data_IF_735791612991
#
_entry.id   IF_735791612991
#
_cell.length_a   1.000
_cell.length_b   1.000
_cell.length_c   1.000
_cell.angle_alpha   90.00
_cell.angle_beta   90.00
_cell.angle_gamma   90.00
#
_symmetry.space_group_name_H-M   'P 1'
#
loop_
_entity.id
_entity.type
_entity.pdbx_description
1 polymer ?
#
# COMPACT_ATOMS: atom_id res chain seq x y z
N UNK A 1 -10.01 12.77 3.32
CA UNK A 1 -10.05 13.51 2.55
C UNK A 1 -11.16 14.12 2.08
N UNK A 2 -10.79 15.78 2.31
CA UNK A 2 -11.69 16.68 1.06
C UNK A 2 -11.98 16.48 -0.15
N UNK A 3 -13.54 15.98 -0.56
CA UNK A 3 -13.80 15.59 -2.12
C UNK A 3 -13.27 16.22 -2.80
N UNK A 4 -13.56 18.11 -2.32
CA UNK A 4 -12.82 18.73 -3.27
C UNK A 4 -11.30 18.96 -3.49
N UNK A 5 -10.60 18.47 -2.47
CA UNK A 5 -9.29 18.08 -2.86
C UNK A 5 -8.92 16.50 -3.56
N UNK A 6 -9.74 15.67 -3.28
CA UNK A 6 -9.62 14.50 -4.22
C UNK A 6 -9.58 14.66 -5.52
N UNK A 7 -10.68 15.34 -6.10
CA UNK A 7 -11.21 15.18 -7.27
C UNK A 7 -9.67 16.61 -7.98
N UNK A 8 -9.44 17.17 -7.69
CA UNK A 8 -8.37 17.98 -7.71
C UNK A 8 -7.16 17.38 -8.37
N UNK A 9 -6.67 16.38 -7.34
CA UNK A 9 -5.77 15.32 -7.54
C UNK A 9 -6.20 14.76 -8.45
N UNK A 10 -7.40 13.78 -8.71
CA UNK A 10 -7.27 12.57 -9.44
C UNK A 10 -7.66 13.18 -10.58
N UNK A 11 -9.14 13.88 -11.08
CA UNK A 11 -9.62 14.09 -12.35
C UNK A 11 -8.24 15.62 -12.67
N UNK A 12 -7.88 16.01 -12.20
CA UNK A 12 -7.28 17.54 -12.25
C UNK A 12 -5.96 17.09 -12.76
N UNK A 13 -5.50 15.85 -11.89
CA UNK A 13 -4.10 15.41 -12.39
C UNK A 13 -4.10 14.33 -13.57
N UNK A 14 -5.18 13.72 -13.61
CA UNK A 14 -4.95 13.20 -15.20
C UNK A 14 -5.26 14.51 -16.14
N UNK A 15 -5.94 15.32 -16.39
CA UNK A 15 -6.16 16.44 -16.90
C UNK A 15 -4.46 16.65 -17.77
N UNK A 16 -3.76 17.40 -16.16
CA UNK A 16 -2.53 17.79 -16.74
C UNK A 16 -1.29 16.73 -16.96
N UNK A 17 -1.66 15.56 -16.80
CA UNK A 17 -0.45 14.20 -17.37
C UNK A 17 -1.37 13.94 -19.00
N UNK A 18 -2.62 14.33 -19.24
CA UNK A 18 -3.01 13.89 -20.94
C UNK A 18 -2.63 14.95 -21.79
N UNK A 19 -2.21 16.68 -20.73
CA UNK A 19 -2.19 17.81 -21.54
C UNK A 19 -0.69 17.60 -22.33
N UNK A 20 -0.07 17.14 -20.94
CA UNK A 20 1.54 16.74 -21.18
C UNK A 20 1.67 15.38 -22.05
N UNK A 21 1.23 14.58 -22.16
CA UNK A 21 1.15 13.13 -23.19
C UNK A 21 1.08 14.10 -24.64
N UNK A 22 0.22 15.25 -25.00
CA UNK A 22 -0.22 15.80 -26.06
C UNK A 22 1.23 16.68 -26.18
N UNK A 23 1.53 17.31 -25.66
CA UNK A 23 2.76 18.33 -25.81
C UNK A 23 4.12 17.04 -26.44
N UNK A 24 4.20 16.35 -25.44
CA UNK A 24 5.76 15.28 -26.03
C UNK A 24 5.19 14.62 -26.72
N UNK A 25 3.97 14.23 -27.32
CA UNK A 25 3.78 12.96 -27.98
C UNK A 25 3.66 11.40 -27.53
N UNK A 26 3.41 11.48 -26.36
CA UNK A 26 3.47 10.36 -25.79
C UNK A 26 1.84 9.75 -26.07
N UNK A 27 1.86 8.58 -26.84
CA UNK A 27 0.54 8.12 -26.68
C UNK A 27 -0.19 7.33 -25.76
N UNK A 28 0.65 6.50 -24.86
CA UNK A 28 0.34 5.17 -23.83
C UNK A 28 0.61 5.93 -22.75
N UNK A 29 -0.82 5.28 -21.38
CA UNK A 29 -0.62 5.43 -20.31
C UNK A 29 -1.66 4.21 -19.68
N UNK A 30 -0.99 3.60 -18.72
CA UNK A 30 -1.83 2.67 -17.76
C UNK A 30 -2.39 3.03 -16.74
N UNK A 31 -3.70 3.96 -16.66
CA UNK A 31 -4.50 4.56 -15.72
C UNK A 31 -4.68 3.23 -14.88
N UNK A 32 -4.68 2.99 -13.47
CA UNK A 32 -5.17 2.38 -12.38
C UNK A 32 -6.92 2.84 -11.99
N UNK A 33 -7.43 2.40 -12.44
CA UNK A 33 -9.16 2.44 -12.25
C UNK A 33 -8.97 1.50 -10.48
N UNK A 34 -10.65 1.40 -10.50
CA UNK A 34 -10.48 0.47 -9.20
C UNK A 34 -12.22 -0.20 -8.91
N UNK A 35 -12.34 -1.44 -8.16
CA UNK A 35 -13.89 -1.41 -7.87
C UNK A 35 -15.04 -0.87 -7.23
N UNK A 36 -14.23 0.40 -7.05
CA UNK A 36 -15.33 1.34 -6.49
C UNK A 36 -15.72 2.21 -7.70
N UNK A 37 -15.46 1.98 -8.91
CA UNK A 37 -16.14 2.15 -9.72
C UNK A 37 -17.48 1.60 -10.81
N UNK A 38 -17.53 0.41 -9.95
CA UNK A 38 -18.88 -0.06 -9.78
C UNK A 38 -19.66 0.24 -8.72
N UNK A 39 -20.95 0.10 -9.49
CA UNK A 39 -22.51 0.45 -8.49
C UNK A 39 -23.30 -0.45 -8.58
N UNK A 40 -24.36 -0.63 -7.86
CA UNK A 40 -25.20 -1.44 -7.17
C UNK A 40 -25.48 -2.29 -8.24
N UNK A 41 -25.73 -2.15 -9.98
CA UNK A 41 -26.20 -2.52 -9.96
C UNK A 41 -25.56 -3.26 -11.37
N UNK A 42 -24.00 -3.36 -10.95
CA UNK A 42 -23.21 -4.15 -11.58
C UNK A 42 -23.14 -5.44 -11.02
N UNK A 43 -23.05 -6.60 -12.05
CA UNK A 43 -22.60 -8.16 -11.71
C UNK A 43 -21.85 -7.99 -10.54
N UNK A 44 -22.86 -9.10 -9.94
CA UNK A 44 -22.16 -9.79 -8.36
C UNK A 44 -21.17 -10.35 -8.87
N UNK A 45 -21.03 -11.56 -9.56
CA UNK A 45 -19.77 -11.89 -10.07
C UNK A 45 -19.50 -11.83 -11.62
N UNK A 46 -18.06 -12.00 -11.80
CA UNK A 46 -17.72 -12.02 -13.00
C UNK A 46 -17.84 -10.84 -14.03
N UNK A 47 -17.71 -9.57 -12.80
CA UNK A 47 -17.84 -8.22 -13.32
C UNK A 47 -16.18 -8.10 -14.14
N UNK A 48 -16.82 -7.71 -15.23
CA UNK A 48 -15.89 -6.78 -16.45
C UNK A 48 -15.60 -5.45 -16.60
N UNK A 49 -14.25 -5.17 -16.69
CA UNK A 49 -14.12 -3.69 -17.34
C UNK A 49 -15.21 -3.20 -18.67
N UNK A 50 -15.42 -4.03 -19.28
CA UNK A 50 -16.44 -3.57 -20.21
C UNK A 50 -17.70 -3.31 -19.93
N UNK A 51 -18.02 -4.22 -18.90
CA UNK A 51 -19.89 -3.61 -17.60
C UNK A 51 -19.83 -2.42 -17.85
N UNK A 52 -18.43 -1.51 -17.63
CA UNK A 52 -18.58 -0.07 -16.66
C UNK A 52 -18.44 0.42 -18.09
N UNK A 53 -18.01 0.35 -19.25
CA UNK A 53 -18.35 0.77 -20.19
C UNK A 53 -19.46 1.27 -21.03
N UNK A 54 -19.99 -0.14 -21.15
CA UNK A 54 -21.60 0.12 -21.41
C UNK A 54 -23.06 0.52 -20.62
N UNK A 55 -22.59 0.72 -19.18
CA UNK A 55 -22.98 1.40 -18.71
C UNK A 55 -22.47 2.74 -17.55
N UNK A 56 -22.68 3.92 -18.52
CA UNK A 56 -21.37 5.02 -18.30
C UNK A 56 -22.16 5.74 -17.62
N UNK A 57 -23.87 5.62 -17.07
CA UNK A 57 -24.45 6.25 -16.35
C UNK A 57 -24.91 5.51 -15.13
N UNK A 58 -23.88 4.84 -15.32
CA UNK A 58 -24.24 4.14 -13.06
C UNK A 58 -24.07 4.80 -12.39
N UNK A 59 -24.63 4.57 -11.27
CA UNK A 59 -24.01 5.28 -9.93
C UNK A 59 -23.21 4.35 -9.14
N UNK A 60 -21.76 4.50 -8.77
CA UNK A 60 -20.87 4.24 -8.34
C UNK A 60 -20.81 4.50 -6.57
N UNK A 61 -21.96 4.91 -6.67
CA UNK A 61 -22.25 5.13 -5.15
C UNK A 61 -21.18 6.05 -4.18
N UNK A 62 -20.92 6.47 -4.67
CA UNK A 62 -18.90 7.74 -3.78
C UNK A 62 -18.75 8.31 -5.01
N UNK A 63 -18.12 9.50 -4.25
CA UNK A 63 -17.04 10.47 -5.39
C UNK A 63 -15.63 9.90 -5.82
N UNK A 64 -15.30 8.78 -5.14
CA UNK A 64 -14.17 8.20 -5.63
C UNK A 64 -14.35 7.66 -6.96
N UNK A 65 -15.73 6.58 -6.93
CA UNK A 65 -15.56 5.60 -8.02
C UNK A 65 -16.09 7.02 -9.53
N UNK A 66 -16.93 7.86 -8.76
CA UNK A 66 -17.50 9.10 -9.95
C UNK A 66 -15.82 9.99 -10.53
N UNK A 67 -14.76 10.00 -9.75
CA UNK A 67 -13.59 10.51 -10.14
C UNK A 67 -13.21 9.56 -11.36
N UNK A 68 -12.68 8.16 -10.52
CA UNK A 68 -12.32 7.41 -11.13
C UNK A 68 -12.90 7.22 -12.49
N UNK A 69 -14.08 7.22 -12.65
CA UNK A 69 -15.33 7.56 -14.36
C UNK A 69 -14.63 8.91 -14.94
N UNK A 70 -14.65 9.72 -14.52
CA UNK A 70 -14.28 11.05 -14.91
C UNK A 70 -13.22 11.21 -15.67
N UNK A 71 -11.92 10.27 -15.04
CA UNK A 71 -10.90 10.31 -15.90
C UNK A 71 -10.75 8.90 -17.36
N UNK A 72 -11.37 8.19 -16.91
CA UNK A 72 -11.85 7.16 -17.83
C UNK A 72 -12.66 8.29 -18.88
N UNK A 73 -13.13 9.24 -18.87
CA UNK A 73 -14.12 9.27 -20.03
C UNK A 73 -12.69 10.72 -20.84
N UNK A 74 -12.00 11.60 -19.80
CA UNK A 74 -10.86 12.13 -20.33
C UNK A 74 -10.26 11.50 -21.54
N UNK A 75 -9.91 10.11 -20.80
CA UNK A 75 -9.10 9.10 -21.58
C UNK A 75 -9.45 8.73 -22.80
N UNK A 76 -11.01 8.79 -22.51
CA UNK A 76 -11.67 8.02 -23.78
C UNK A 76 -11.57 9.67 -25.40
N UNK A 77 -11.58 10.90 -24.55
CA UNK A 77 -12.00 11.68 -25.02
C UNK A 77 -10.39 11.76 -25.54
N UNK A 78 -9.08 11.65 -25.27
CA UNK A 78 -8.11 11.83 -25.81
C UNK A 78 -7.64 10.65 -26.77
N UNK A 79 -7.84 9.85 -26.53
CA UNK A 79 -8.27 8.50 -27.66
C UNK A 79 -8.52 8.67 -28.97
N UNK A 80 -10.15 9.31 -29.02
CA UNK A 80 -10.65 9.69 -30.41
C UNK A 80 -9.89 11.39 -30.74
N UNK A 81 -9.25 12.01 -30.08
CA UNK A 81 -9.26 13.51 -30.56
C UNK A 81 -7.66 13.93 -31.00
N UNK A 82 -6.72 12.86 -30.28
CA UNK A 82 -5.52 12.82 -30.54
C UNK A 82 -4.86 11.14 -30.86
N UNK A 83 -5.63 10.52 -31.34
CA UNK A 83 -4.88 8.90 -31.48
C UNK A 83 -4.20 8.23 -30.30
N UNK A 84 -4.72 8.22 -29.18
CA UNK A 84 -3.84 8.22 -27.79
C UNK A 84 -4.10 6.56 -27.71
N UNK A 85 -3.21 6.46 -27.06
CA UNK A 85 -3.43 4.38 -27.03
C UNK A 85 -3.53 4.34 -24.85
N UNK A 86 -4.50 5.31 -24.54
CA UNK A 86 -4.40 5.06 -23.07
C UNK A 86 -5.37 3.75 -22.73
N UNK A 87 -5.20 3.36 -21.39
CA UNK A 87 -5.02 2.02 -21.36
C UNK A 87 -5.42 2.31 -19.30
N UNK A 88 -6.62 1.21 -19.05
CA UNK A 88 -7.21 1.32 -17.86
C UNK A 88 -7.34 -0.42 -16.87
N UNK A 89 -6.76 -0.46 -15.83
CA UNK A 89 -6.81 -1.25 -15.10
C UNK A 89 -8.06 -1.76 -13.75
N UNK A 90 -8.98 -2.08 -13.96
CA UNK A 90 -10.06 -2.13 -12.84
C UNK A 90 -9.41 -2.87 -11.33
N UNK A 91 -8.81 -2.23 -10.30
CA UNK A 91 -8.16 -3.12 -9.49
C UNK A 91 -9.19 -3.37 -8.37
N UNK A 92 -9.09 -4.65 -8.00
CA UNK A 92 -9.51 -5.25 -6.45
C UNK A 92 -8.67 -4.69 -5.53
N UNK A 93 -9.09 -5.16 -4.06
CA UNK A 93 -8.52 -4.85 -2.94
C UNK A 93 -6.82 -5.77 -2.89
N UNK A 94 -6.28 -4.77 -2.62
CA UNK A 94 -4.34 -5.20 -3.06
C UNK A 94 -3.98 -5.24 -1.52
N UNK A 95 -3.25 -6.93 -1.91
CA UNK A 95 -2.89 -7.09 -0.61
C UNK A 95 -1.29 -7.31 -1.42
N UNK A 96 -0.56 -7.46 0.17
CA UNK A 96 0.82 -7.14 0.21
C UNK A 96 1.75 -7.33 1.33
N UNK A 97 2.63 -7.68 1.10
CA UNK A 97 3.58 -7.83 3.00
C UNK A 97 4.67 -6.61 3.38
N UNK A 98 4.08 -5.30 2.63
CA UNK A 98 4.55 -4.43 2.92
C UNK A 98 3.93 -3.88 4.61
N UNK A 99 4.47 -2.83 5.34
CA UNK A 99 4.30 -2.90 6.67
C UNK A 99 3.13 -1.74 6.73
N UNK A 100 3.01 -0.94 6.10
CA UNK A 100 2.53 0.42 5.44
C UNK A 100 1.52 0.15 4.53
N UNK A 101 0.58 0.67 4.77
CA UNK A 101 -0.76 0.65 3.82
C UNK A 101 -1.84 1.89 4.03
N UNK A 102 -3.07 2.22 2.97
CA UNK A 102 -3.98 2.76 3.23
C UNK A 102 -4.82 2.76 4.37
N UNK A 103 -5.96 3.29 4.20
CA UNK A 103 -7.10 3.00 5.21
C UNK A 103 -8.72 2.82 4.50
N UNK A 104 -8.57 2.24 3.00
CA UNK A 104 -9.51 1.80 2.53
C UNK A 104 -10.47 1.07 3.33
N UNK A 105 -11.70 0.37 2.31
CA UNK A 105 -12.33 -1.03 3.00
C UNK A 105 -11.92 -2.12 3.00
N UNK A 106 -10.53 -2.46 2.20
CA UNK A 106 -10.73 -3.67 1.72
C UNK A 106 -9.10 -3.88 2.69
N UNK A 107 -8.46 -3.09 2.89
CA UNK A 107 -7.26 -2.74 4.01
C UNK A 107 -7.57 -3.70 5.55
N UNK A 108 -8.94 -3.89 5.68
CA UNK A 108 -9.09 -4.79 6.91
C UNK A 108 -8.45 -6.26 6.91
N UNK A 109 -7.93 -6.93 5.65
CA UNK A 109 -7.22 -8.12 5.34
C UNK A 109 -6.03 -7.91 5.93
N UNK A 110 -5.42 -6.89 5.79
CA UNK A 110 -4.37 -6.27 6.04
C UNK A 110 -3.83 -6.03 7.33
N UNK A 111 -5.16 -5.65 7.89
CA UNK A 111 -4.93 -5.51 9.53
C UNK A 111 -5.27 -6.54 10.50
N UNK A 112 -6.06 -7.38 9.91
CA UNK A 112 -6.22 -8.78 10.15
C UNK A 112 -5.04 -9.25 10.35
N UNK A 113 -4.03 -9.79 9.18
CA UNK A 113 -2.76 -10.52 9.39
C UNK A 113 -1.69 -9.89 10.00
N UNK A 114 -1.80 -8.49 10.29
CA UNK A 114 -1.12 -7.79 11.12
C UNK A 114 -1.32 -8.43 12.59
N UNK A 115 -2.65 -8.33 13.12
CA UNK A 115 -2.84 -8.56 14.12
C UNK A 115 -2.60 -10.01 14.81
N UNK A 116 -2.88 -10.80 13.89
CA UNK A 116 -2.60 -12.35 14.45
C UNK A 116 -1.36 -12.52 14.90
N UNK A 117 -0.23 -12.38 14.59
CA UNK A 117 0.84 -12.61 15.28
C UNK A 117 1.20 -12.01 16.92
N UNK A 118 0.84 -10.96 16.96
CA UNK A 118 0.89 -10.07 18.09
C UNK A 118 -0.36 -10.30 18.77
N UNK A 119 -1.33 -11.23 19.00
CA UNK A 119 -2.25 -11.37 19.96
C UNK A 119 -1.66 -12.99 20.78
N UNK A 120 -0.15 -13.74 19.78
CA UNK A 120 0.00 -15.09 20.70
C UNK A 120 1.18 -14.78 21.41
N UNK A 121 1.83 -13.74 21.64
CA UNK A 121 3.27 -13.37 22.51
C UNK A 121 4.47 -13.79 21.73
N UNK A 122 4.31 -14.39 20.43
CA UNK A 122 5.59 -15.05 19.12
C UNK A 122 6.97 -13.74 20.29
N UNK A 123 7.96 -13.77 20.28
CA UNK A 123 8.99 -13.35 20.39
C UNK A 123 8.84 -12.24 21.57
N UNK A 124 8.03 -12.56 22.65
CA UNK A 124 7.66 -11.60 23.37
C UNK A 124 6.57 -10.41 23.68
N UNK A 125 6.01 -10.17 22.47
CA UNK A 125 5.16 -9.44 22.07
C UNK A 125 4.14 -9.24 22.54
N UNK A 126 3.91 -7.87 23.16
CA UNK A 126 2.76 -7.82 23.96
C UNK A 126 1.03 -7.90 23.35
N UNK A 127 0.68 -9.04 24.11
CA UNK A 127 -0.81 -9.36 23.51
C UNK A 127 -1.71 -8.01 23.39
N UNK A 128 -1.72 -7.75 21.85
CA UNK A 128 -3.14 -7.07 21.69
C UNK A 128 -4.64 -7.52 21.72
N UNK A 129 -5.30 -6.49 21.93
CA UNK A 129 -6.76 -6.98 21.82
C UNK A 129 -7.45 -7.68 20.22
N UNK A 130 -8.24 -8.14 20.38
CA UNK A 130 -8.31 -9.02 19.14
C UNK A 130 -9.06 -7.95 18.44
N UNK A 131 -8.60 -8.61 16.98
CA UNK A 131 -8.85 -7.75 15.63
C UNK A 131 -10.47 -7.54 15.68
N UNK A 132 -10.65 -5.99 15.10
CA UNK A 132 -12.22 -5.35 15.09
C UNK A 132 -12.43 -5.32 13.50
N UNK A 133 -13.20 -6.25 12.98
CA UNK A 133 -13.55 -6.56 11.50
C UNK A 133 -14.62 -5.41 11.41
N UNK A 134 -14.38 -4.49 10.44
CA UNK A 134 -15.01 -3.13 10.27
C UNK A 134 -16.17 -3.77 8.78
N UNK A 135 -16.07 -4.82 8.69
CA UNK A 135 -17.45 -5.31 7.20
C UNK A 135 -17.86 -6.40 7.95
N UNK A 136 -19.08 -6.48 6.93
CA UNK A 136 -19.93 -8.07 7.59
C UNK A 136 -19.10 -9.03 7.35
N UNK A 137 -18.85 -10.28 8.10
CA UNK A 137 -17.74 -11.28 8.29
C UNK A 137 -18.30 -12.84 7.23
N UNK A 138 -19.16 -12.69 6.38
CA UNK A 138 -19.76 -13.00 5.27
C UNK A 138 -19.80 -12.47 3.90
N UNK A 139 -19.68 -10.98 3.62
CA UNK A 139 -19.45 -10.28 2.86
C UNK A 139 -18.13 -11.00 1.44
N UNK A 140 -18.57 -11.33 0.32
CA UNK A 140 -17.11 -11.20 -0.49
C UNK A 140 -16.64 -10.07 -1.22
N UNK A 141 -15.36 -10.23 -1.52
CA UNK A 141 -14.95 -9.39 -2.00
C UNK A 141 -13.28 -9.62 -2.77
N UNK A 142 -13.51 -9.23 -3.91
CA UNK A 142 -12.55 -9.59 -5.29
C UNK A 142 -11.18 -8.83 -4.60
N UNK A 143 -10.03 -9.58 -4.40
CA UNK A 143 -8.67 -8.77 -4.00
C UNK A 143 -7.59 -9.17 -5.39
N UNK A 144 -6.51 -9.00 -4.82
CA UNK A 144 -5.07 -9.10 -5.69
C UNK A 144 -4.09 -9.08 -5.19
N UNK A 145 -2.82 -10.02 -5.02
CA UNK A 145 -1.79 -10.07 -3.96
C UNK A 145 -0.70 -9.40 -5.35
N UNK A 146 0.10 -8.20 -4.64
CA UNK A 146 0.83 -7.70 -5.59
C UNK A 146 2.11 -8.05 -6.48
N UNK A 147 2.01 -9.14 -6.66
CA UNK A 147 2.21 -9.84 -7.48
C UNK A 147 1.91 -10.05 -9.07
N UNK A 148 1.21 -10.77 -8.31
CA UNK A 148 0.18 -10.78 -9.74
C UNK A 148 -0.55 -9.58 -10.16
N UNK A 149 -0.91 -8.48 -9.40
CA UNK A 149 -1.48 -7.32 -9.85
C UNK A 149 -0.19 -6.66 -10.86
N UNK A 150 1.07 -6.64 -10.27
CA UNK A 150 2.14 -6.21 -11.04
C UNK A 150 2.76 -7.02 -12.32
N UNK A 151 2.16 -8.26 -12.53
CA UNK A 151 1.89 -9.07 -14.05
C UNK A 151 0.77 -8.64 -14.49
N UNK A 152 -0.14 -8.35 -13.84
CA UNK A 152 -1.73 -7.84 -14.98
C UNK A 152 -0.91 -6.80 -15.72
N UNK A 153 -0.47 -5.51 -14.57
CA UNK A 153 -0.53 -4.12 -15.05
C UNK A 153 0.64 -4.26 -16.13
N UNK A 154 1.73 -5.03 -15.90
CA UNK A 154 2.76 -5.20 -16.78
C UNK A 154 2.36 -5.28 -18.29
N UNK A 155 1.60 -6.80 -18.15
CA UNK A 155 1.36 -7.41 -19.49
C UNK A 155 -0.20 -6.47 -19.99
N UNK A 156 -0.74 -5.85 -19.45
CA UNK A 156 -1.54 -4.95 -19.98
C UNK A 156 -1.06 -3.55 -20.54
N UNK A 157 0.10 -3.09 -20.05
CA UNK A 157 1.12 -2.18 -20.32
C UNK A 157 1.92 -2.19 -21.79
N UNK A 158 2.26 -3.59 -21.94
CA UNK A 158 3.33 -4.15 -23.11
C UNK A 158 2.55 -4.84 -24.55
N UNK A 159 1.12 -5.23 -23.98
CA UNK A 159 0.82 -5.65 -24.73
C UNK A 159 0.11 -4.91 -26.39
N UNK A 160 0.40 -5.31 -27.26
CA UNK A 160 0.36 -4.82 -28.64
C UNK A 160 -1.59 -4.35 -28.76
N UNK A 161 -1.68 -3.08 -29.33
CA UNK A 161 -3.14 -2.15 -29.33
C UNK A 161 -3.86 -3.09 -30.46
N UNK A 162 -2.90 -4.11 -31.10
CA UNK A 162 -4.20 -5.23 -31.71
C UNK A 162 -4.82 -6.03 -31.20
N UNK A 163 -4.39 -6.61 -30.09
CA UNK A 163 -4.64 -7.95 -29.26
C UNK A 163 -5.89 -7.55 -28.59
N UNK A 164 -5.96 -6.13 -28.37
CA UNK A 164 -6.65 -6.03 -27.09
C UNK A 164 -8.14 -5.52 -27.60
N UNK A 165 -9.31 -6.10 -26.99
CA UNK A 165 -10.32 -6.04 -27.64
C UNK A 165 -11.65 -5.85 -27.13
N UNK A 166 -11.00 -5.39 -25.77
CA UNK A 166 -11.92 -4.77 -24.88
C UNK A 166 -12.26 -3.46 -24.47
N UNK A 167 -13.19 -2.61 -25.05
CA UNK A 167 -13.71 -1.47 -25.08
C UNK A 167 -12.74 -0.14 -24.28
N UNK A 168 -12.14 0.74 -24.80
CA UNK A 168 -11.67 1.46 -24.64
C UNK A 168 -9.73 1.04 -23.80
N UNK A 169 -9.82 -0.16 -24.04
CA UNK A 169 -8.68 -1.22 -23.88
C UNK A 169 -8.78 -1.06 -21.88
N UNK A 170 -9.77 -1.47 -21.85
CA UNK A 170 -10.12 -1.30 -19.97
C UNK A 170 -10.42 -2.91 -19.73
N UNK A 171 -9.57 -3.49 -18.62
CA UNK A 171 -9.64 -4.69 -18.35
C UNK A 171 -9.58 -4.74 -16.71
N UNK A 172 -10.20 -5.54 -16.11
CA UNK A 172 -10.31 -6.17 -14.62
C UNK A 172 -8.96 -6.93 -14.64
N UNK A 173 -8.00 -6.66 -13.39
CA UNK A 173 -7.06 -7.24 -12.64
C UNK A 173 -7.61 -8.31 -11.82
N UNK A 174 -7.79 -9.29 -11.75
CA UNK A 174 -8.76 -10.36 -11.34
C UNK A 174 -7.55 -11.38 -10.10
N UNK A 175 -7.47 -11.68 -8.92
CA UNK A 175 -6.61 -11.95 -8.45
C UNK A 175 -7.31 -13.31 -7.78
N UNK A 176 -7.58 -13.17 -6.73
CA UNK A 176 -8.76 -13.99 -5.36
C UNK A 176 -9.57 -13.57 -4.83
N UNK A 177 -11.08 -14.09 -4.43
CA UNK A 177 -11.99 -13.31 -3.91
C UNK A 177 -12.16 -14.33 -2.57
N UNK A 178 -12.72 -13.79 -0.90
CA UNK A 178 -12.63 -14.33 -0.10
C UNK A 178 -13.99 -13.42 0.62
N UNK A 179 -14.53 -14.33 1.94
CA UNK A 179 -15.40 -13.66 3.13
C UNK A 179 -14.05 -13.10 4.05
N UNK A 180 -14.20 -12.34 5.11
CA UNK A 180 -13.26 -12.17 6.19
C UNK A 180 -13.30 -13.36 7.01
N UNK A 181 -14.45 -14.19 7.15
CA UNK A 181 -14.64 -15.32 8.07
C UNK A 181 -13.36 -16.58 6.93
N UNK A 182 -13.66 -16.59 5.92
CA UNK A 182 -12.65 -17.60 5.00
C UNK A 182 -11.10 -16.96 5.26
N UNK A 183 -10.73 -15.83 5.07
CA UNK A 183 -9.39 -15.30 5.67
C UNK A 183 -9.37 -15.59 6.82
N UNK A 184 -10.12 -15.82 7.86
CA UNK A 184 -9.89 -15.61 9.66
C UNK A 184 -9.87 -16.97 10.07
N UNK A 185 -10.17 -18.13 9.18
CA UNK A 185 -10.11 -19.28 9.34
C UNK A 185 -8.53 -19.96 8.35
N UNK A 186 -8.39 -19.27 7.63
CA UNK A 186 -7.05 -19.65 6.93
C UNK A 186 -5.74 -18.47 7.90
N UNK A 187 -6.04 -17.94 8.47
CA UNK A 187 -5.29 -16.81 9.52
C UNK A 187 -5.24 -18.04 10.48
N UNK A 188 -6.28 -18.55 11.07
CA UNK A 188 -6.23 -19.38 12.20
C UNK A 188 -5.35 -20.82 12.26
N UNK A 189 -5.36 -21.41 10.93
CA UNK A 189 -4.58 -22.47 10.54
C UNK A 189 -3.06 -22.33 10.84
N UNK A 190 -2.33 -20.90 10.45
CA UNK A 190 -0.94 -20.37 10.96
C UNK A 190 -0.61 -19.96 12.67
N UNK A 191 -1.98 -19.40 13.08
CA UNK A 191 -2.01 -18.79 14.29
C UNK A 191 -3.54 -19.33 15.14
N UNK A 192 -3.23 -20.27 15.59
CA UNK A 192 -4.64 -20.80 16.42
C UNK A 192 -5.41 -20.45 17.06
N UNK A 193 -4.98 -19.49 17.89
CA UNK A 193 -5.42 -18.46 18.91
C UNK A 193 -6.13 -17.11 18.60
N UNK A 194 -5.47 -16.73 16.82
CA UNK A 194 -6.91 -15.64 16.67
C UNK A 194 -7.95 -15.27 16.88
N UNK A 195 -8.34 -14.59 17.65
CA UNK A 195 -9.51 -13.67 18.11
C UNK A 195 -10.07 -12.81 17.21
N UNK A 196 -11.44 -12.28 16.66
CA UNK A 196 -11.64 -10.89 15.92
C UNK A 196 -13.13 -11.05 17.12
N UNK A 197 -13.80 -9.91 16.66
CA UNK A 197 -14.59 -9.38 17.19
C UNK A 197 -15.23 -8.11 16.17
N UNK A 198 -16.81 -7.84 16.13
CA UNK A 198 -17.49 -7.19 14.82
C UNK A 198 -17.72 -6.37 14.73
N UNK A 199 -17.64 -4.79 14.44
CA UNK A 199 -18.00 -3.36 14.96
C UNK A 199 -17.94 -2.89 13.07
N UNK A 200 -19.45 -3.09 13.18
CA UNK A 200 -19.18 -2.61 11.37
C UNK A 200 -18.83 -0.96 10.97
N UNK A 201 -17.99 -0.60 10.27
CA UNK A 201 -18.13 0.73 9.86
C UNK A 201 -18.75 0.82 8.97
N UNK A 202 -20.12 2.21 9.11
CA UNK A 202 -21.30 2.38 8.10
C UNK A 202 -20.56 2.32 7.03
N UNK A 203 -19.50 3.14 6.75
CA UNK A 203 -19.02 3.45 5.13
C UNK A 203 -17.96 2.20 4.62
N UNK A 204 -17.58 1.84 5.02
CA UNK A 204 -16.59 0.20 4.64
C UNK A 204 -17.76 -0.56 4.51
N UNK A 205 -18.44 -1.03 5.36
CA UNK A 205 -19.36 -1.88 5.09
C UNK A 205 -20.48 -1.76 4.03
N UNK A 206 -20.85 -0.51 3.94
CA UNK A 206 -21.58 -0.20 2.68
C UNK A 206 -21.02 -0.22 1.26
N UNK A 207 -19.71 0.46 1.39
CA UNK A 207 -18.91 -0.40 0.37
C UNK A 207 -18.35 -1.76 -0.31
N UNK A 208 -18.68 -2.56 0.95
CA UNK A 208 -18.18 -4.10 0.82
C UNK A 208 -19.48 -4.67 0.10
N UNK A 209 -20.66 -4.05 0.17
CA UNK A 209 -21.71 -4.56 -0.05
C UNK A 209 -22.09 -3.92 -1.22
N UNK A 210 -21.65 -2.92 -1.99
CA UNK A 210 -21.80 -2.24 -2.75
C UNK A 210 -20.80 -3.10 -4.37
N UNK A 211 -19.48 -3.36 -4.51
CA UNK A 211 -18.83 -3.69 -4.85
C UNK A 211 -19.00 -5.59 -5.60
N UNK A 212 -18.60 -5.43 -6.64
CA UNK A 212 -18.88 -6.91 -7.04
C UNK A 212 -18.25 -7.80 -6.19
N UNK A 213 -18.55 -9.67 -6.16
CA UNK A 213 -17.76 -10.25 -5.25
C UNK A 213 -16.77 -11.14 -6.42
N UNK A 214 -16.62 -11.13 -7.42
CA UNK A 214 -15.62 -11.50 -8.03
C UNK A 214 -15.46 -10.59 -9.98
N UNK A 215 -14.31 -10.77 -10.25
CA UNK A 215 -13.85 -10.17 -11.14
C UNK A 215 -13.64 -11.37 -11.87
N UNK A 216 -14.22 -11.18 -13.60
CA UNK A 216 -14.13 -11.82 -14.59
C UNK A 216 -12.39 -12.18 -14.92
N UNK A 217 -12.50 -13.63 -15.08
CA UNK A 217 -10.57 -13.91 -15.77
C UNK A 217 -10.39 -14.45 -17.06
N UNK A 218 -11.29 -14.09 -17.75
CA UNK A 218 -11.78 -14.16 -19.39
C UNK A 218 -11.12 -13.31 -20.50
N UNK A 219 -11.30 -11.79 -20.07
CA UNK A 219 -10.83 -11.32 -20.85
C UNK A 219 -9.73 -10.99 -20.95
N UNK A 220 -8.91 -11.28 -19.32
CA UNK A 220 -7.22 -10.69 -19.61
C UNK A 220 -6.39 -11.95 -20.07
N UNK A 221 -7.32 -12.96 -19.75
CA UNK A 221 -6.38 -14.46 -19.88
C UNK A 221 -6.27 -14.64 -21.40
N UNK A 222 -7.67 -13.95 -22.35
CA UNK A 222 -7.81 -14.39 -23.53
C UNK A 222 -6.81 -13.01 -24.39
N UNK A 223 -6.63 -11.70 -23.64
CA UNK A 223 -6.09 -10.75 -24.71
C UNK A 223 -4.81 -10.38 -23.93
N UNK A 224 -4.83 -10.98 -22.77
CA UNK A 224 -2.78 -10.50 -21.68
C UNK A 224 -2.34 -11.70 -21.69
N UNK A 225 -2.74 -12.72 -21.66
CA UNK A 225 -1.85 -13.67 -21.12
C UNK A 225 -1.95 -14.08 -19.61
N UNK A 226 -2.97 -13.22 -18.91
CA UNK A 226 -2.99 -13.03 -17.60
C UNK A 226 -3.81 -13.82 -16.99
N UNK A 227 -3.11 -14.84 -15.85
CA UNK A 227 -4.37 -15.41 -14.80
C UNK A 227 -3.22 -15.34 -13.58
N UNK A 228 -4.76 -15.19 -12.51
CA UNK A 228 -3.72 -14.93 -10.85
C UNK A 228 -3.52 -16.18 -10.76
N UNK A 229 -2.30 -16.14 -9.81
CA UNK A 229 -1.52 -17.63 -9.27
C UNK A 229 -1.73 -17.64 -8.01
N UNK A 230 -1.79 -16.84 -7.19
CA UNK A 230 -1.67 -16.68 -6.31
C UNK A 230 -3.42 -16.73 -5.28
N UNK A 231 -3.22 -18.38 -4.80
CA UNK A 231 -4.54 -18.92 -3.43
C UNK A 231 -4.68 -18.07 -2.44
N UNK A 232 -5.92 -18.11 -1.36
CA UNK A 232 -5.96 -17.67 -0.24
C UNK A 232 -4.77 -18.24 0.84
N UNK A 233 -4.83 -19.68 0.86
CA UNK A 233 -3.83 -19.75 1.65
C UNK A 233 -2.20 -19.40 1.12
N UNK A 234 -1.81 -19.43 0.08
CA UNK A 234 -0.28 -18.75 0.11
C UNK A 234 -0.29 -17.41 0.00
N UNK A 235 -1.05 -16.48 -0.23
CA UNK A 235 -0.96 -15.01 0.25
C UNK A 235 -1.03 -15.06 1.27
N UNK A 236 -1.62 -15.75 2.37
CA UNK A 236 -1.91 -15.86 3.75
C UNK A 236 -0.39 -16.25 4.43
N UNK A 237 -0.03 -17.24 3.89
CA UNK A 237 1.62 -17.78 4.39
C UNK A 237 2.34 -16.64 4.05
N UNK A 238 2.09 -16.63 2.99
CA UNK A 238 3.51 -15.52 2.49
C UNK A 238 3.59 -14.23 3.65
N UNK A 239 2.20 -13.38 3.19
CA UNK A 239 2.21 -12.12 4.25
C UNK A 239 2.86 -12.40 6.01
N UNK A 240 2.30 -13.51 6.11
CA UNK A 240 2.43 -13.87 7.91
C UNK A 240 4.19 -14.10 7.72
N UNK A 241 4.44 -14.79 7.27
CA UNK A 241 5.82 -15.04 6.42
C UNK A 241 7.00 -13.70 6.87
N UNK A 242 6.66 -12.76 6.06
CA UNK A 242 6.99 -11.53 6.09
C UNK A 242 7.06 -11.04 7.46
N UNK A 243 5.75 -10.86 7.76
CA UNK A 243 5.54 -10.17 9.27
C UNK A 243 6.36 -10.94 10.23
N UNK A 244 6.83 -12.65 10.31
CA UNK A 244 7.22 -12.83 11.18
C UNK A 244 8.97 -12.45 11.21
N UNK A 245 9.26 -12.44 9.61
CA UNK A 245 10.68 -11.82 9.55
C UNK A 245 11.04 -11.06 9.81
N UNK A 246 10.08 -9.79 10.09
CA UNK A 246 9.77 -8.53 10.26
C UNK A 246 10.33 -8.39 11.99
N UNK A 247 8.85 -8.86 12.29
CA UNK A 247 9.05 -9.18 13.76
C UNK A 247 10.50 -9.59 14.35
N UNK A 248 10.85 -10.82 13.94
CA UNK A 248 12.23 -11.52 14.29
C UNK A 248 13.60 -10.27 14.13
N UNK A 249 13.57 -9.79 12.92
CA UNK A 249 14.62 -8.46 12.91
C UNK A 249 14.57 -7.35 14.19
N UNK A 250 13.24 -6.66 14.26
CA UNK A 250 12.45 -6.12 15.80
C UNK A 250 13.25 -6.59 16.82
N UNK A 251 13.06 -7.98 17.30
CA UNK A 251 13.36 -8.43 18.19
C UNK A 251 15.07 -8.27 18.33
N UNK A 252 15.80 -8.52 17.51
CA UNK A 252 17.48 -8.77 17.19
C UNK A 252 17.46 -7.06 17.20
N UNK A 253 17.26 -6.40 16.56
CA UNK A 253 17.43 -5.05 16.75
C UNK A 253 17.45 -4.27 17.85
N UNK A 254 16.16 -4.69 18.75
CA UNK A 254 15.91 -3.90 20.43
C UNK A 254 16.99 -5.03 21.54
N UNK A 255 17.12 -6.42 21.19
CA UNK A 255 18.39 -6.98 21.41
C UNK A 255 19.98 -6.34 21.43
N UNK A 256 20.21 -5.91 20.71
CA UNK A 256 21.27 -5.44 20.43
C UNK A 256 21.63 -3.76 20.63
N UNK A 257 20.55 -3.24 20.50
CA UNK A 257 20.56 -1.51 21.48
C UNK A 257 20.62 -2.15 23.08
N UNK A 258 19.47 -2.79 23.47
CA UNK A 258 19.86 -3.61 25.28
C UNK A 258 21.02 -3.61 25.66
N UNK A 259 22.20 -3.51 25.52
CA UNK A 259 23.90 -3.77 25.82
C UNK A 259 23.55 -3.91 27.00
N UNK A 260 22.96 -3.23 28.22
CA UNK A 260 22.97 -3.82 29.38
C UNK A 260 22.03 -4.98 29.80
N UNK A 261 21.07 -5.67 28.71
CA UNK A 261 20.18 -6.71 28.92
C UNK A 261 18.80 -6.06 30.74
N UNK A 262 18.54 -5.22 30.24
CA UNK A 262 17.56 -4.39 30.75
C UNK A 262 16.38 -3.96 30.38
N UNK A 263 15.94 -4.23 29.48
CA UNK A 263 14.86 -4.97 28.80
C UNK A 263 14.02 -3.25 28.23
N UNK A 264 14.90 -2.47 28.61
CA UNK A 264 14.60 -0.40 28.84
C UNK A 264 15.38 -0.11 27.80
N UNK A 265 15.57 0.36 26.71
CA UNK A 265 16.69 1.51 25.63
C UNK A 265 16.52 2.69 26.15
N UNK A 266 17.22 2.90 26.92
CA UNK A 266 17.90 4.31 27.08
C UNK A 266 17.87 5.71 25.86
N UNK A 267 18.09 6.25 25.64
CA UNK A 267 18.57 7.80 24.82
C UNK A 267 19.68 7.34 24.16
N UNK A 268 20.96 6.79 25.08
CA UNK A 268 22.44 6.73 24.93
C UNK A 268 22.48 5.35 23.73
N UNK A 269 22.13 4.19 24.96
CA UNK A 269 21.83 2.93 23.95
C UNK A 269 21.54 3.26 22.38
N UNK A 270 19.87 4.22 21.90
CA UNK A 270 19.49 4.27 20.61
C UNK A 270 20.66 4.82 20.35
N UNK A 271 21.36 6.01 20.72
CA UNK A 271 22.35 7.49 19.84
C UNK A 271 23.55 6.11 19.33
N UNK A 272 23.97 5.04 20.31
CA UNK A 272 25.39 4.69 19.88
C UNK A 272 24.85 3.96 18.77
N UNK A 273 23.73 3.13 18.88
CA UNK A 273 23.64 2.04 17.34
C UNK A 273 23.16 3.14 16.67
N UNK A 274 22.47 4.17 16.58
CA UNK A 274 22.27 5.09 15.20
C UNK A 274 23.73 5.37 14.64
N UNK A 275 24.51 5.27 15.53
CA UNK A 275 26.02 6.34 15.26
C UNK A 275 26.71 4.95 14.76
N UNK A 276 26.78 3.72 15.37
CA UNK A 276 27.54 2.55 14.96
C UNK A 276 26.56 2.25 13.18
N UNK A 277 25.03 2.19 13.09
CA UNK A 277 24.91 2.27 11.49
C UNK A 277 25.18 2.98 10.66
N UNK A 278 25.65 4.19 11.21
CA UNK A 278 25.66 5.40 9.88
C UNK A 278 27.28 5.09 9.46
N UNK A 279 28.04 4.85 10.54
CA UNK A 279 29.43 4.61 10.49
C UNK A 279 29.85 3.16 9.52
N UNK A 280 28.58 2.40 9.81
CA UNK A 280 29.02 0.75 8.84
C UNK A 280 28.53 0.92 7.27
N UNK A 281 27.56 2.01 7.34
CA UNK A 281 26.97 1.93 5.58
C UNK A 281 27.84 3.18 4.71
N UNK A 282 28.84 3.62 4.82
CA UNK A 282 30.35 3.33 4.28
C UNK A 282 31.51 4.06 4.25
N UNK A 283 32.56 3.45 3.63
CA UNK A 283 33.42 4.02 3.21
C UNK A 283 34.08 5.35 3.37
N UNK A 284 33.06 6.48 3.09
CA UNK A 284 33.52 8.29 3.37
C UNK A 284 32.68 8.74 3.89
N UNK A 285 32.66 9.02 5.12
CA UNK A 285 31.92 10.55 5.33
C UNK A 285 32.71 10.92 6.27
N UNK A 286 33.85 11.37 6.16
CA UNK A 286 34.06 12.55 7.32
C UNK A 286 33.61 13.74 7.15
N UNK A 287 33.01 14.65 7.91
CA UNK A 287 32.70 16.13 7.92
C UNK A 287 31.10 16.59 7.98
N UNK A 288 30.43 15.18 8.84
CA UNK A 288 29.09 16.13 9.15
C UNK A 288 27.98 15.23 10.01
N UNK A 289 28.77 14.09 10.58
CA UNK A 289 27.95 13.12 11.13
C UNK A 289 27.58 13.64 12.75
N UNK A 290 27.71 14.67 13.72
CA UNK A 290 27.58 14.71 15.23
C UNK A 290 26.33 15.39 15.19
N UNK A 291 25.59 16.42 14.54
CA UNK A 291 24.72 17.28 14.95
C UNK A 291 23.09 16.50 14.29
N UNK A 292 23.66 15.63 13.46
CA UNK A 292 22.67 14.76 12.76
C UNK A 292 21.76 13.96 13.19
N UNK A 293 22.77 12.83 13.80
CA UNK A 293 22.83 11.59 14.83
C UNK A 293 22.10 12.52 15.99
N UNK A 294 21.86 13.49 16.68
CA UNK A 294 21.00 13.83 17.74
C UNK A 294 20.12 13.95 18.02
N UNK A 295 19.72 15.09 16.87
CA UNK A 295 18.42 15.74 16.14
C UNK A 295 17.68 14.49 15.70
N UNK A 296 18.20 13.08 14.98
CA UNK A 296 17.12 12.40 14.97
C UNK A 296 16.94 11.43 15.99
N UNK A 297 17.97 10.96 17.16
CA UNK A 297 17.80 10.30 18.01
C UNK A 297 16.30 10.75 19.16
N UNK A 298 16.69 12.25 19.21
CA UNK A 298 15.40 13.23 19.65
C UNK A 298 13.98 13.13 19.24
N UNK A 299 13.92 13.01 18.07
CA UNK A 299 12.58 12.93 17.06
C UNK A 299 12.53 11.13 17.46
N UNK A 300 12.82 10.32 17.10
CA UNK A 300 12.92 8.95 17.48
C UNK A 300 12.39 8.63 19.20
N UNK A 301 13.17 9.34 19.93
CA UNK A 301 12.59 9.32 21.28
C UNK A 301 11.00 9.83 21.54
N UNK A 302 10.91 11.29 20.86
CA UNK A 302 9.28 11.74 20.79
C UNK A 302 8.37 10.64 20.68
N UNK A 303 8.62 9.48 19.39
CA UNK A 303 8.13 8.61 19.09
C UNK A 303 7.84 7.63 19.82
N UNK A 304 8.96 6.78 20.57
CA UNK A 304 8.86 5.46 21.07
C UNK A 304 9.30 5.92 22.54
N UNK A 305 9.22 6.81 23.11
CA UNK A 305 8.91 7.00 24.41
C UNK A 305 7.90 8.06 25.06
N UNK A 306 6.44 6.68 24.66
CA UNK A 306 5.38 7.32 24.61
C UNK A 306 4.73 7.90 26.07
N UNK A 307 5.42 7.30 27.15
CA UNK A 307 5.33 7.67 28.31
C UNK A 307 5.94 8.71 29.14
N UNK A 308 7.10 9.17 28.38
CA UNK A 308 7.93 10.00 28.95
C UNK A 308 8.73 10.10 29.62
N UNK A 309 9.12 8.66 30.14
CA UNK A 309 9.85 8.47 31.45
C UNK A 309 11.72 8.36 30.83
N UNK A 310 11.91 8.53 29.87
CA UNK A 310 13.69 7.99 29.00
C UNK A 310 13.65 7.27 29.05
N UNK A 311 13.11 5.95 29.02
CA UNK A 311 12.95 4.99 28.46
C UNK A 311 12.23 4.28 27.29
N UNK A 312 13.02 3.44 26.57
CA UNK A 312 11.89 2.96 25.24
C UNK A 312 11.41 1.33 25.89
N UNK A 313 10.59 0.78 26.23
CA UNK A 313 10.48 -0.75 26.26
C UNK A 313 10.34 -1.16 25.12
N UNK A 314 10.56 -2.83 25.20
CA UNK A 314 10.14 -3.60 23.90
C UNK A 314 8.49 -3.50 23.79
N UNK A 315 7.94 -3.20 24.64
CA UNK A 315 6.20 -2.90 23.86
C UNK A 315 6.35 -2.04 22.89
N UNK A 316 6.81 -0.40 23.58
CA UNK A 316 7.04 0.78 22.55
C UNK A 316 7.23 0.46 21.40
N UNK A 317 8.64 -0.06 21.57
CA UNK A 317 9.36 -0.61 20.27
C UNK A 317 8.80 -1.35 19.26
N UNK A 318 8.50 -1.98 20.27
CA UNK A 318 7.55 -3.84 18.51
C UNK A 318 5.94 -3.07 18.44
N UNK A 319 5.57 -1.83 18.74
CA UNK A 319 4.28 -1.20 18.56
C UNK A 319 4.96 0.13 17.77
N UNK A 320 5.81 0.79 17.36
CA UNK A 320 6.27 1.65 16.90
C UNK A 320 6.81 1.03 15.30
N UNK A 321 7.66 -0.10 15.34
CA UNK A 321 7.89 -0.97 14.44
C UNK A 321 7.33 -2.02 13.91
N UNK A 322 6.25 -1.73 14.08
CA UNK A 322 4.96 -2.21 12.47
C UNK A 322 4.51 -1.35 12.01
N UNK A 323 4.88 -0.60 11.62
CA UNK A 323 4.48 0.52 10.53
C UNK A 323 5.93 1.18 10.18
N UNK A 324 6.97 0.81 10.84
CA UNK A 324 8.49 1.88 10.97
C UNK A 324 9.47 0.95 11.08
N UNK A 325 10.71 1.18 10.27
CA UNK A 325 11.84 0.60 10.90
C UNK A 325 12.89 1.16 11.35
N UNK A 326 13.59 1.26 12.23
CA UNK A 326 14.61 1.70 12.78
C UNK A 326 16.05 2.11 11.86
N UNK A 327 16.18 0.93 11.28
CA UNK A 327 17.06 1.26 9.68
C UNK A 327 16.56 2.30 8.79
N UNK A 328 15.07 2.32 8.10
CA UNK A 328 14.22 3.45 7.46
C UNK A 328 14.70 4.61 8.00
N UNK A 329 14.66 5.15 8.87
CA UNK A 329 14.34 5.95 9.34
C UNK A 329 15.55 6.56 9.16
N UNK A 330 17.04 5.92 9.82
CA UNK A 330 18.26 6.24 9.73
C UNK A 330 18.55 6.55 8.30
N UNK A 331 17.96 5.88 7.84
CA UNK A 331 18.61 5.81 5.86
C UNK A 331 17.84 7.00 4.84
N UNK A 332 16.52 7.30 5.76
CA UNK A 332 15.62 8.26 5.36
C UNK A 332 16.13 9.76 5.50
N UNK A 333 16.90 9.67 6.97
CA UNK A 333 17.70 10.70 7.27
C UNK A 333 18.77 11.21 6.56
N UNK A 334 18.99 10.11 6.75
CA UNK A 334 20.84 10.26 5.76
C UNK A 334 20.88 10.88 4.32
N UNK A 335 19.60 10.49 3.64
CA UNK A 335 19.53 11.00 2.20
C UNK A 335 18.51 12.68 2.19
N UNK A 336 17.98 12.20 3.52
CA UNK A 336 16.97 14.16 3.01
C UNK A 336 18.46 15.18 3.07
N UNK A 337 19.17 14.93 4.04
CA UNK A 337 20.43 15.49 4.39
C UNK A 337 21.47 15.73 2.87
N UNK A 338 21.36 14.72 2.15
CA UNK A 338 22.15 14.53 1.12
C UNK A 338 21.64 15.28 -0.17
N UNK A 339 19.93 15.67 0.12
CA UNK A 339 19.26 16.41 -1.20
C UNK A 339 18.99 17.59 -0.42
N UNK A 340 19.17 18.11 0.39
CA UNK A 340 19.25 19.46 0.74
C UNK A 340 20.62 20.20 0.95
N UNK A 341 21.91 19.58 0.99
CA UNK A 341 23.28 19.68 0.55
C UNK A 341 23.13 19.91 -0.91
N UNK A 342 22.78 19.00 -1.61
CA UNK A 342 22.87 18.83 -3.18
C UNK A 342 22.10 20.52 -3.66
N UNK A 343 20.72 20.98 -2.83
CA UNK A 343 19.90 21.57 -3.06
C UNK A 343 20.78 23.07 -2.70
N UNK A 344 21.66 23.07 -1.63
CA UNK A 344 22.64 24.14 -1.28
C UNK A 344 23.60 24.42 -2.21
N UNK A 345 24.30 23.58 -2.59
CA UNK A 345 25.38 23.39 -3.40
C UNK A 345 24.72 23.54 -5.10
N UNK A 346 23.38 23.33 -5.50
CA UNK A 346 23.34 23.85 -6.62
C UNK A 346 22.78 25.61 -6.35
N UNK A 347 22.64 26.17 -5.15
CA UNK A 347 22.25 27.58 -5.10
C UNK A 347 23.63 27.99 -4.69
N UNK A 348 24.38 27.65 -4.09
CA UNK A 348 25.99 28.38 -3.95
C UNK A 348 26.28 28.10 -5.38
N UNK A 349 25.99 27.59 -6.54
CA UNK A 349 26.83 27.13 -8.09
C UNK A 349 26.38 28.20 -9.40
N UNK A 350 25.32 28.85 -8.56
CA UNK A 350 24.51 30.49 -9.04
C UNK A 350 25.42 31.27 -8.66
N UNK A 351 26.36 31.85 -8.22
CA UNK A 351 27.19 33.28 -8.16
C UNK A 351 27.45 33.49 -9.49
N UNK A 352 27.37 34.58 -10.50
CA UNK A 352 27.53 35.22 -11.62
C UNK A 352 29.37 35.38 -11.80
N UNK A 353 29.76 34.50 -12.44
CA UNK A 353 31.30 35.21 -12.94
C UNK A 353 30.93 36.51 -13.23
N UNK A 354 31.22 37.53 -12.10
CA UNK A 354 31.23 39.18 -12.73
C UNK A 354 32.44 39.32 -13.77
#
# INVERSE_FOLDING_TARGET
MDPAVAEAVTVGGMENVLNAMKEVGTRRICFTDSIGSFGATAPRRDATARWLHEHPDQDPGSDYGRQKRSCRELMAAFARDHGGDPRFAVLPGVLHSEPVWGNGTTEYALDALLAAPHQQTKHGLPATSAFVCPVDPDIRMPMVYVDDLMRGLIALQEADEQVLSEPQRGYCIPGLSFTPNELFAEIRKHHPGFGFRVELNENMNKFANLWPDELSTDEPLRDLGYSPQFGLSDMVAKVLEAHEDRNQKTAQAFKTIDADGTGMLNREQIEAHIRNYMIRGREDYSHTGQDGAGSLVDRLMDELDTNKDGFVSWGSFSEWNRRKSLDEEVWKQVHATQDELRKQIRELGHVPRV
#
